data_IF_847269464606
#
_entry.id   IF_847269464606
#
_cell.length_a   1.000
_cell.length_b   1.000
_cell.length_c   1.000
_cell.angle_alpha   90.00
_cell.angle_beta   90.00
_cell.angle_gamma   90.00
#
_symmetry.space_group_name_H-M   'P 1'
#
loop_
_entity.id
_entity.type
_entity.pdbx_description
1 polymer ?
#
# COMPACT_ATOMS: atom_id res chain seq x y z
N UNK A 1 -11.88 -6.59 -12.07
CA UNK A 1 -11.55 -7.44 -13.01
C UNK A 1 -10.44 -8.81 -12.72
N UNK A 2 -11.55 -9.41 -11.92
CA UNK A 2 -10.62 -10.75 -11.36
C UNK A 2 -9.53 -11.48 -11.78
N UNK A 3 -9.35 -11.57 -13.22
CA UNK A 3 -9.03 -12.30 -14.23
C UNK A 3 -7.29 -11.52 -14.11
N UNK A 4 -6.97 -10.31 -13.29
CA UNK A 4 -5.82 -9.90 -13.95
C UNK A 4 -5.60 -9.70 -12.38
N UNK A 5 -6.00 -10.21 -11.41
CA UNK A 5 -5.54 -10.11 -10.17
C UNK A 5 -4.37 -11.17 -9.23
N UNK A 6 -4.43 -12.69 -10.51
CA UNK A 6 -4.14 -13.28 -10.56
C UNK A 6 -1.98 -13.17 -10.44
N UNK A 7 -2.00 -11.96 -11.57
CA UNK A 7 -0.48 -12.22 -12.18
C UNK A 7 -0.19 -10.54 -11.74
N UNK A 8 -1.50 -9.74 -11.96
CA UNK A 8 -0.92 -8.22 -11.63
C UNK A 8 -2.12 -7.21 -10.94
N UNK A 9 -1.39 -6.21 -10.16
CA UNK A 9 -2.21 -5.50 -9.03
C UNK A 9 -1.56 -4.11 -9.33
N UNK A 10 -2.76 -3.15 -9.87
CA UNK A 10 -2.25 -1.62 -9.34
C UNK A 10 -2.49 -1.22 -8.08
N UNK A 11 -1.69 -0.21 -7.67
CA UNK A 11 -1.83 0.25 -5.95
C UNK A 11 -1.63 1.62 -6.43
N UNK A 12 -2.96 2.54 -6.07
CA UNK A 12 -2.39 3.52 -6.18
C UNK A 12 -2.20 4.48 -5.15
N UNK A 13 -1.43 5.57 -4.78
CA UNK A 13 -0.83 5.65 -3.99
C UNK A 13 -0.98 7.18 -3.62
N UNK A 14 -2.36 7.98 -2.60
CA UNK A 14 -3.25 9.14 -2.60
C UNK A 14 -1.90 9.94 -1.76
N UNK A 15 -1.27 11.13 -2.46
CA UNK A 15 -0.45 12.04 -1.87
C UNK A 15 0.71 11.57 -2.03
N UNK A 16 1.66 10.83 -2.77
CA UNK A 16 2.62 10.52 -3.26
C UNK A 16 2.76 11.48 -4.68
N UNK A 17 3.55 12.19 -5.28
CA UNK A 17 4.36 12.65 -6.26
C UNK A 17 5.06 11.76 -7.17
N UNK A 18 5.67 12.23 -7.86
CA UNK A 18 6.20 11.46 -8.97
C UNK A 18 7.14 10.46 -8.60
N UNK A 19 7.19 9.58 -8.11
CA UNK A 19 8.31 8.56 -7.22
C UNK A 19 8.30 8.36 -5.93
N UNK A 20 8.30 9.58 -5.63
CA UNK A 20 8.64 9.95 -4.02
C UNK A 20 8.03 11.47 -3.66
N UNK A 21 8.50 11.64 -1.92
CA UNK A 21 8.25 13.03 -1.98
C UNK A 21 6.32 12.96 -1.71
N UNK A 22 5.56 14.16 -1.21
CA UNK A 22 4.27 14.32 -1.42
C UNK A 22 3.82 14.56 0.25
N UNK A 23 2.81 15.18 0.53
CA UNK A 23 1.95 15.15 1.65
C UNK A 23 1.74 13.57 2.04
N UNK A 24 0.94 12.86 1.53
CA UNK A 24 0.64 11.36 2.26
C UNK A 24 1.64 10.37 2.64
N UNK A 25 1.13 9.32 3.19
CA UNK A 25 1.72 8.42 3.62
C UNK A 25 2.43 7.39 2.47
N UNK A 26 3.72 7.64 1.97
CA UNK A 26 4.25 7.63 0.98
C UNK A 26 5.53 6.82 0.99
N UNK A 27 5.51 6.35 2.06
CA UNK A 27 6.87 5.24 3.02
C UNK A 27 6.11 3.89 2.75
N UNK A 28 6.54 3.10 1.84
CA UNK A 28 5.85 2.05 2.11
C UNK A 28 6.61 0.82 1.34
N UNK A 29 7.79 0.97 1.42
CA UNK A 29 9.42 -0.20 1.04
C UNK A 29 9.82 -0.43 0.15
N UNK A 30 9.39 0.83 -0.91
CA UNK A 30 9.95 0.95 -2.47
C UNK A 30 11.28 1.39 -2.87
N UNK A 31 11.68 1.89 -1.43
CA UNK A 31 13.19 2.05 -1.18
C UNK A 31 14.01 2.04 0.26
N UNK A 32 14.78 2.06 0.79
CA UNK A 32 15.53 1.64 1.94
C UNK A 32 14.74 2.35 3.58
N UNK A 33 14.21 3.38 2.59
CA UNK A 33 13.77 4.55 4.00
C UNK A 33 12.59 4.10 4.62
N UNK A 34 12.31 2.72 4.91
CA UNK A 34 10.76 1.97 5.70
C UNK A 34 11.01 2.16 6.83
N UNK A 35 10.67 2.75 8.07
CA UNK A 35 11.14 2.20 9.28
C UNK A 35 9.98 0.69 9.52
N UNK A 36 8.91 -0.04 8.88
CA UNK A 36 8.46 -1.26 9.18
C UNK A 36 8.90 -1.80 8.38
N UNK A 37 9.75 -3.02 8.37
CA UNK A 37 9.94 -4.18 7.83
C UNK A 37 8.96 -5.41 7.52
N UNK A 38 8.18 -5.36 7.06
CA UNK A 38 7.17 -6.64 7.08
C UNK A 38 6.13 -6.57 5.69
N UNK A 39 5.64 -7.45 5.30
CA UNK A 39 5.25 -7.65 3.97
C UNK A 39 4.03 -6.47 3.66
N UNK A 40 3.33 -6.59 4.86
CA UNK A 40 2.42 -5.46 5.09
C UNK A 40 2.81 -3.82 4.82
N UNK A 41 3.99 -3.43 5.04
CA UNK A 41 4.32 -2.15 5.05
C UNK A 41 5.68 -2.04 3.77
N UNK A 42 6.03 -3.07 2.96
CA UNK A 42 7.12 -3.13 2.40
C UNK A 42 6.75 -3.83 0.83
N UNK A 43 6.92 -3.20 -0.30
CA UNK A 43 6.30 -3.19 -1.07
C UNK A 43 7.34 -4.78 -2.31
N UNK A 44 8.44 -4.58 -1.67
CA UNK A 44 9.46 -5.81 -2.66
C UNK A 44 9.18 -7.60 -1.50
N UNK A 45 8.98 -7.29 -0.18
CA UNK A 45 8.87 -8.33 0.90
C UNK A 45 7.21 -8.78 0.58
N UNK A 46 6.47 -7.48 -0.07
CA UNK A 46 4.77 -7.86 0.11
C UNK A 46 5.06 -8.89 -1.63
N UNK A 47 6.32 -8.29 -2.42
CA UNK A 47 6.31 -9.10 -4.25
C UNK A 47 6.61 -10.15 -3.71
N UNK A 48 7.84 -10.93 -2.67
CA UNK A 48 8.63 -12.02 -1.98
C UNK A 48 7.33 -13.04 -1.77
N UNK A 49 6.58 -12.29 -1.27
CA UNK A 49 5.39 -13.14 -0.74
C UNK A 49 4.93 -13.73 -1.36
N UNK A 50 4.30 -13.07 -2.16
CA UNK A 50 3.18 -13.42 -3.66
C UNK A 50 4.21 -14.14 -4.47
N UNK A 51 5.09 -14.49 -4.65
CA UNK A 51 5.99 -15.21 -5.77
C UNK A 51 6.28 -16.31 -5.09
N UNK A 52 6.78 -16.68 -3.80
CA UNK A 52 7.33 -17.48 -3.06
C UNK A 52 6.49 -18.16 -2.26
N UNK A 53 5.62 -17.41 -1.92
CA UNK A 53 4.38 -18.00 -0.53
C UNK A 53 2.92 -18.16 -1.60
N UNK A 54 2.97 -17.92 -2.46
CA UNK A 54 1.16 -17.36 -3.39
C UNK A 54 0.64 -16.31 -2.69
N UNK A 55 0.86 -15.34 -1.38
CA UNK A 55 0.03 -14.55 -0.66
C UNK A 55 0.42 -13.51 -1.58
N UNK A 56 -0.55 -12.51 -2.72
CA UNK A 56 -0.74 -11.38 -3.05
C UNK A 56 -1.16 -10.20 -2.36
N UNK A 57 -0.54 -9.30 -2.48
CA UNK A 57 -1.07 -8.18 -1.36
C UNK A 57 -2.52 -7.71 -1.62
N UNK A 58 -3.37 -7.47 -1.19
CA UNK A 58 -4.42 -6.79 -1.20
C UNK A 58 -4.13 -5.56 -1.07
N UNK A 59 -3.49 -4.94 -0.28
CA UNK A 59 -2.78 -3.75 0.07
C UNK A 59 -1.65 -3.44 0.72
N UNK A 60 -0.99 -1.92 0.78
CA UNK A 60 0.11 -1.64 1.30
C UNK A 60 0.25 -1.04 2.12
N UNK A 61 0.64 -0.62 3.45
CA UNK A 61 0.67 0.50 4.18
C UNK A 61 1.74 1.31 4.04
N UNK A 62 1.56 2.26 3.95
CA UNK A 62 2.48 3.48 3.80
C UNK A 62 2.32 4.20 5.16
N UNK A 63 3.78 4.78 5.53
CA UNK A 63 4.04 5.89 6.50
C UNK A 63 3.93 7.37 5.84
N UNK A 64 3.55 8.31 7.24
CA UNK A 64 3.86 9.77 6.61
C UNK A 64 4.91 10.17 7.48
N UNK A 65 5.46 11.43 7.27
CA UNK A 65 6.64 11.64 7.62
C UNK A 65 6.14 12.34 9.52
N UNK A 66 4.96 12.24 9.44
CA UNK A 66 4.38 12.57 11.08
C UNK A 66 3.86 11.17 11.72
N UNK A 67 4.12 10.37 10.88
CA UNK A 67 3.83 8.55 11.63
C UNK A 67 2.58 8.20 11.31
N UNK A 68 1.60 9.26 10.84
CA UNK A 68 0.26 8.19 10.00
C UNK A 68 0.43 7.28 8.91
N UNK A 69 -0.26 6.66 8.84
CA UNK A 69 -0.44 5.68 7.84
C UNK A 69 -2.00 5.63 7.10
N UNK A 70 -1.39 4.84 5.93
CA UNK A 70 -2.67 4.79 5.07
C UNK A 70 -2.66 3.25 4.60
N UNK A 71 -3.89 2.44 4.33
CA UNK A 71 -3.78 1.52 3.27
C UNK A 71 -3.95 1.74 2.18
N UNK A 72 -3.30 1.65 1.41
CA UNK A 72 -2.94 1.86 0.13
C UNK A 72 -3.74 0.69 -0.63
N UNK A 73 -4.87 1.09 -1.00
CA UNK A 73 -5.83 -0.24 -1.82
C UNK A 73 -5.32 -0.34 -3.30
N UNK A 74 -6.01 -1.71 -3.61
CA UNK A 74 -5.47 -2.34 -5.05
C UNK A 74 -6.56 -1.30 -5.73
N UNK A 75 -6.23 -1.20 -7.02
CA UNK A 75 -7.04 -0.48 -8.02
C UNK A 75 -8.08 -1.42 -8.41
N UNK A 76 -9.59 -1.33 -8.38
CA UNK A 76 -10.20 -0.18 -8.72
C UNK A 76 -10.57 0.10 -7.14
N UNK A 77 -10.44 -0.22 -6.16
CA UNK A 77 -10.66 0.45 -4.60
C UNK A 77 -10.18 0.89 -4.35
N UNK A 78 -10.50 2.23 -3.47
CA UNK A 78 -9.76 3.34 -2.76
C UNK A 78 -9.76 3.30 -1.73
N UNK A 79 -8.56 4.16 -1.24
CA UNK A 79 -8.43 4.16 0.15
C UNK A 79 -9.23 5.62 1.02
N UNK A 80 -10.43 4.93 1.64
CA UNK A 80 -11.43 5.91 2.12
C UNK A 80 -11.06 6.10 3.69
N UNK A 81 -11.14 7.03 3.69
CA UNK A 81 -10.80 7.11 6.00
C UNK A 81 -12.12 7.01 6.37
N UNK A 82 -12.15 6.35 7.52
CA UNK A 82 -13.15 5.66 8.17
C UNK A 82 -12.89 6.28 9.70
N UNK A 83 -14.03 7.66 9.55
CA UNK A 83 -13.74 8.28 11.00
C UNK A 83 -14.10 7.74 12.11
N UNK A 84 -15.34 6.91 12.35
CA UNK A 84 -15.84 6.24 13.42
C UNK A 84 -15.01 5.15 13.71
N UNK A 85 -13.66 4.44 13.28
CA UNK A 85 -12.84 3.68 13.61
C UNK A 85 -11.28 4.10 13.04
N UNK A 86 -11.15 5.47 13.37
CA UNK A 86 -9.59 5.86 12.91
C UNK A 86 -8.75 5.56 12.25
N UNK A 87 -9.15 4.99 10.95
CA UNK A 87 -8.43 4.48 9.99
C UNK A 87 -8.95 3.84 8.69
N UNK A 88 -8.29 4.09 7.74
CA UNK A 88 -8.27 3.76 6.24
C UNK A 88 -8.94 2.66 5.84
N UNK A 89 -9.90 2.31 4.97
CA UNK A 89 -10.67 0.66 4.46
C UNK A 89 -10.96 1.26 3.18
N UNK A 90 -10.83 0.35 2.19
CA UNK A 90 -10.49 -0.01 0.81
C UNK A 90 -12.17 -0.38 0.52
N UNK A 91 -12.88 0.87 -0.67
CA UNK A 91 -13.87 0.87 -0.98
C UNK A 91 -13.84 0.76 -2.53
N UNK A 92 -14.56 0.11 -3.42
CA UNK A 92 -14.65 0.16 -4.69
C UNK A 92 -16.03 1.81 -5.20
#
# INVERSE_FOLDING_TARGET
MPSLDTFYRLLLIPGMGHRTFGPGATRFGWRASNAVNTSSHNILLALVDWVEGGVAPHTIIGTADNGATCAHCRYPQRSVWNASKGKFKCEV
#
